data_IF_542096351113
#
_entry.id   IF_542096351113
#
_cell.length_a   1.000
_cell.length_b   1.000
_cell.length_c   1.000
_cell.angle_alpha   90.00
_cell.angle_beta   90.00
_cell.angle_gamma   90.00
#
_symmetry.space_group_name_H-M   'P 1'
#
loop_
_entity.id
_entity.type
_entity.pdbx_description
1 polymer ?
#
# COMPACT_ATOMS: atom_id res chain seq x y z
N UNK A 1 -8.63 -9.63 19.36
CA UNK A 1 -7.43 -10.69 17.98
C UNK A 1 -6.30 -9.14 18.14
N UNK A 2 -5.75 -9.93 17.45
CA UNK A 2 -4.66 -8.52 17.19
C UNK A 2 -4.37 -8.39 15.62
N UNK A 3 -4.04 -7.55 15.44
CA UNK A 3 -4.62 -6.53 14.16
C UNK A 3 -2.78 -6.38 13.47
N UNK A 4 -2.19 -6.61 12.65
CA UNK A 4 -0.82 -5.98 12.22
C UNK A 4 -1.01 -4.77 11.53
N UNK A 5 -0.83 -3.29 11.91
CA UNK A 5 -0.31 -2.25 10.83
C UNK A 5 1.20 -2.59 10.56
N UNK A 6 1.10 -2.05 9.13
CA UNK A 6 1.90 -2.15 8.00
C UNK A 6 2.01 -0.48 7.52
N UNK A 7 3.27 0.17 7.62
CA UNK A 7 3.55 1.49 7.42
C UNK A 7 4.46 1.39 6.11
N UNK A 8 4.33 1.82 4.82
CA UNK A 8 5.13 2.00 3.90
C UNK A 8 5.53 3.05 3.29
N UNK A 9 6.66 3.35 3.50
CA UNK A 9 6.70 4.68 2.78
C UNK A 9 7.47 4.64 1.20
N UNK A 10 6.91 5.63 0.26
CA UNK A 10 7.94 5.39 -1.25
C UNK A 10 8.00 6.77 -1.58
N UNK A 11 8.79 7.35 -2.26
CA UNK A 11 8.86 8.73 -3.25
C UNK A 11 9.14 8.52 -4.63
N UNK A 12 8.90 8.38 -5.76
CA UNK A 12 8.75 8.38 -6.92
C UNK A 12 9.53 6.65 -7.93
N UNK A 13 8.76 5.88 -6.72
CA UNK A 13 8.83 4.39 -6.66
C UNK A 13 7.98 3.82 -7.64
N UNK A 14 7.20 3.99 -8.49
CA UNK A 14 5.60 3.15 -8.72
C UNK A 14 5.84 1.55 -8.85
N UNK A 15 7.03 1.05 -9.48
CA UNK A 15 7.45 0.17 -9.61
C UNK A 15 7.96 -1.03 -8.43
N UNK A 16 8.04 -0.34 -7.62
CA UNK A 16 8.76 -0.96 -5.97
C UNK A 16 7.60 -1.10 -5.50
N UNK A 17 6.82 0.06 -5.33
CA UNK A 17 5.41 0.28 -4.67
C UNK A 17 4.85 -0.59 -5.05
N UNK A 18 4.17 -0.72 -5.94
CA UNK A 18 3.35 -2.13 -6.40
C UNK A 18 3.84 -3.69 -5.99
N UNK A 19 5.13 -3.51 -6.47
CA UNK A 19 5.70 -5.01 -5.77
C UNK A 19 5.67 -5.03 -4.40
N UNK A 20 5.73 -4.17 -3.67
CA UNK A 20 5.92 -4.20 -2.41
C UNK A 20 4.61 -4.54 -1.37
N UNK A 21 3.10 -3.60 -2.48
CA UNK A 21 1.87 -4.23 -1.69
C UNK A 21 1.51 -5.20 -2.35
N UNK A 22 1.94 -5.75 -3.55
CA UNK A 22 1.66 -6.77 -3.98
C UNK A 22 2.61 -8.39 -3.10
N UNK A 23 3.25 -8.31 -2.51
CA UNK A 23 4.34 -8.83 -1.26
C UNK A 23 3.39 -9.11 0.26
N UNK A 24 2.68 -7.81 0.21
CA UNK A 24 1.95 -7.84 1.49
C UNK A 24 0.58 -8.66 1.30
N UNK A 25 -0.30 -8.29 0.24
CA UNK A 25 -1.07 -9.39 -0.26
C UNK A 25 -1.11 -10.52 -0.35
N UNK A 26 0.52 -11.19 -0.40
CA UNK A 26 0.37 -12.63 -0.46
C UNK A 26 0.45 -13.07 0.91
N UNK A 27 0.62 -12.50 1.83
CA UNK A 27 1.08 -12.96 3.38
C UNK A 27 0.02 -13.63 3.87
N UNK A 28 0.20 -14.64 4.62
CA UNK A 28 -0.65 -16.22 4.77
C UNK A 28 -1.38 -15.43 6.68
N UNK A 29 -0.83 -14.15 6.73
CA UNK A 29 -1.87 -13.47 7.72
C UNK A 29 -2.86 -12.64 6.97
N UNK A 30 -3.81 -12.56 7.58
CA UNK A 30 -5.03 -11.89 6.83
C UNK A 30 -5.68 -10.55 7.78
N UNK A 31 -5.51 -10.54 8.91
CA UNK A 31 -6.02 -9.68 9.88
C UNK A 31 -5.15 -8.24 9.70
N UNK A 32 -4.78 -7.24 8.38
CA UNK A 32 -3.94 -6.62 8.92
C UNK A 32 -4.49 -4.99 7.92
N UNK A 33 -3.29 -4.16 8.14
CA UNK A 33 -3.79 -2.99 7.55
C UNK A 33 -2.49 -1.87 7.00
N UNK A 34 -2.64 -1.95 5.50
CA UNK A 34 -1.44 -1.16 4.65
C UNK A 34 -1.88 0.19 4.69
N UNK A 35 -1.28 0.95 5.62
CA UNK A 35 -0.97 2.56 5.12
C UNK A 35 0.43 3.24 4.05
N UNK A 36 0.46 3.55 3.14
CA UNK A 36 1.46 3.83 2.24
C UNK A 36 1.27 5.33 2.44
N UNK A 37 2.53 5.84 2.90
CA UNK A 37 2.80 7.19 3.02
C UNK A 37 3.86 7.24 1.72
N UNK A 38 2.94 7.76 1.00
CA UNK A 38 4.08 9.15 -0.39
C UNK A 38 4.53 10.37 0.39
N UNK A 39 5.83 10.13 0.09
CA UNK A 39 6.67 11.65 1.27
C UNK A 39 6.70 12.78 -0.59
N UNK A 40 5.85 13.03 -0.62
CA UNK A 40 5.70 14.45 -1.42
C UNK A 40 6.02 13.74 -3.17
N UNK A 41 6.28 12.40 -3.49
CA UNK A 41 5.98 11.98 -4.73
C UNK A 41 4.87 12.39 -5.36
N UNK A 42 4.60 12.15 -7.07
CA UNK A 42 3.48 12.24 -7.98
C UNK A 42 2.22 11.64 -6.59
N UNK A 43 1.12 12.47 -6.54
CA UNK A 43 -0.11 11.81 -5.90
C UNK A 43 -0.54 11.02 -6.65
N UNK A 44 -0.87 11.21 -7.83
CA UNK A 44 -1.76 10.88 -9.42
C UNK A 44 -1.27 9.41 -9.46
N UNK A 45 0.48 8.96 -9.22
CA UNK A 45 0.89 7.88 -9.61
C UNK A 45 0.62 6.97 -8.50
N UNK A 46 1.00 7.34 -7.23
CA UNK A 46 0.81 6.89 -6.40
C UNK A 46 -0.78 6.22 -6.25
N UNK A 47 -1.66 7.18 -6.08
CA UNK A 47 -3.27 6.83 -6.24
C UNK A 47 -3.22 5.32 -7.21
N UNK A 48 -2.91 6.07 -8.61
CA UNK A 48 -3.52 4.94 -9.75
C UNK A 48 -2.66 3.45 -8.65
N UNK A 49 -1.12 3.35 -8.71
CA UNK A 49 -0.79 1.78 -8.02
C UNK A 49 -1.55 0.91 -6.79
N UNK A 50 -2.49 2.26 -5.81
CA UNK A 50 -2.66 1.34 -4.90
C UNK A 50 -4.23 1.19 -5.42
N UNK A 51 -4.79 1.76 -6.54
CA UNK A 51 -6.65 1.51 -6.81
C UNK A 51 -6.10 -0.02 -7.60
N UNK A 52 -4.80 -0.22 -8.75
CA UNK A 52 -4.77 -1.68 -9.00
C UNK A 52 -4.80 -2.55 -7.69
N UNK A 53 -3.93 -2.32 -6.68
CA UNK A 53 -3.60 -3.05 -5.50
C UNK A 53 -5.18 -3.61 -5.31
N UNK A 54 -5.97 -2.63 -4.61
CA UNK A 54 -7.46 -2.42 -4.48
C UNK A 54 -8.33 -3.69 -5.35
N UNK A 55 -8.18 -3.59 -6.29
CA UNK A 55 -8.58 -4.26 -7.53
C UNK A 55 -8.40 -5.61 -7.28
N UNK A 56 -7.60 -6.22 -7.11
CA UNK A 56 -7.44 -7.82 -6.53
C UNK A 56 -8.25 -8.72 -5.25
N UNK A 57 -9.18 -7.49 -5.00
CA UNK A 57 -9.70 -7.81 -3.59
C UNK A 57 -8.91 -8.26 -1.92
N UNK A 58 -7.78 -7.32 -1.91
CA UNK A 58 -6.86 -8.27 -0.73
C UNK A 58 -8.15 -8.34 0.35
N UNK A 59 -7.26 -9.37 1.67
CA UNK A 59 -7.82 -9.70 2.58
C UNK A 59 -7.73 -8.43 3.87
N UNK A 60 -7.06 -7.83 3.93
CA UNK A 60 -6.67 -6.61 4.95
C UNK A 60 -6.99 -4.98 3.58
N UNK A 61 -6.82 -3.81 4.46
CA UNK A 61 -7.42 -2.65 4.09
C UNK A 61 -5.89 -2.18 3.59
N UNK A 62 -6.26 -1.16 2.14
CA UNK A 62 -4.92 -0.27 1.99
C UNK A 62 -5.38 1.20 1.52
N UNK A 63 -4.45 2.18 2.70
CA UNK A 63 -4.74 3.65 2.48
C UNK A 63 -3.31 4.14 2.23
N UNK A 64 -3.32 5.21 1.56
CA UNK A 64 -2.63 6.53 1.17
C UNK A 64 -2.71 7.88 2.29
N UNK A 65 -1.40 8.15 2.66
CA UNK A 65 -0.97 9.40 3.14
C UNK A 65 -0.11 10.06 2.65
N UNK A 66 -0.58 10.72 1.78
CA UNK A 66 0.26 11.92 1.32
C UNK A 66 0.88 13.00 2.46
N UNK A 67 2.04 13.18 2.35
CA UNK A 67 3.34 14.26 2.85
C UNK A 67 2.90 15.42 2.00
N UNK A 68 3.31 16.66 2.35
CA UNK A 68 3.29 17.49 1.67
C UNK A 68 4.55 18.20 1.47
#
# INVERSE_FOLDING_TARGET
MQQVSIVMRTYERPILLARAIASVQKQTFTDWNLVVVNNGGNRAVVDAVVEVARSSTPTGNISVLHLE
#
